data_IF_012106585181
#
_entry.id   IF_012106585181
#
_cell.length_a   1.000
_cell.length_b   1.000
_cell.length_c   1.000
_cell.angle_alpha   90.00
_cell.angle_beta   90.00
_cell.angle_gamma   90.00
#
_symmetry.space_group_name_H-M   'P 1'
#
loop_
_entity.id
_entity.type
_entity.pdbx_description
1 polymer ?
#
# COMPACT_ATOMS: atom_id res chain seq x y z
N UNK A 1 39.97 -57.12 32.65
CA UNK A 1 40.53 -55.57 33.28
C UNK A 1 40.63 -54.76 32.07
N UNK A 2 39.44 -53.80 32.78
CA UNK A 2 39.65 -52.73 33.50
C UNK A 2 40.32 -51.32 32.56
N UNK A 3 39.49 -50.50 32.36
CA UNK A 3 39.53 -49.35 33.08
C UNK A 3 38.12 -48.42 32.37
N UNK A 4 37.36 -47.53 32.94
CA UNK A 4 36.28 -47.23 32.86
C UNK A 4 36.55 -46.22 32.98
N UNK A 5 36.45 -44.83 31.87
CA UNK A 5 36.41 -43.36 32.74
C UNK A 5 35.41 -42.47 31.76
N UNK A 6 34.37 -42.00 32.58
CA UNK A 6 33.71 -41.14 32.66
C UNK A 6 34.23 -39.61 32.15
N UNK A 7 33.49 -39.05 30.33
CA UNK A 7 33.65 -37.78 30.43
C UNK A 7 32.43 -37.19 30.27
N UNK A 8 31.84 -36.35 31.65
CA UNK A 8 31.01 -35.34 31.33
C UNK A 8 30.93 -34.77 29.99
N UNK A 9 29.14 -34.62 29.77
CA UNK A 9 29.00 -33.42 28.25
C UNK A 9 28.77 -32.01 29.57
N UNK A 10 29.39 -31.35 29.00
CA UNK A 10 29.12 -29.75 28.64
C UNK A 10 27.93 -29.39 28.03
N UNK A 11 26.67 -29.31 28.30
CA UNK A 11 25.96 -28.20 27.70
C UNK A 11 26.20 -26.98 27.70
N UNK A 12 26.53 -26.48 26.52
CA UNK A 12 26.56 -25.43 26.15
C UNK A 12 25.33 -24.46 26.03
N UNK A 13 24.75 -23.93 26.82
CA UNK A 13 23.91 -22.74 26.85
C UNK A 13 24.07 -21.76 25.82
N UNK A 14 23.09 -21.31 24.48
CA UNK A 14 23.02 -20.59 23.66
C UNK A 14 22.82 -19.38 24.60
N UNK A 15 23.27 -18.07 23.86
CA UNK A 15 22.78 -16.65 25.04
C UNK A 15 21.18 -16.11 24.42
N UNK A 16 20.63 -16.02 25.51
CA UNK A 16 19.37 -15.24 25.11
C UNK A 16 19.35 -14.33 24.41
N UNK A 17 18.85 -13.99 23.26
CA UNK A 17 18.32 -12.51 22.82
C UNK A 17 17.85 -11.84 23.76
N UNK A 18 18.48 -10.53 24.25
CA UNK A 18 17.64 -9.69 24.86
C UNK A 18 15.95 -9.12 23.94
N UNK A 19 15.13 -9.28 24.99
CA UNK A 19 13.63 -9.03 24.99
C UNK A 19 13.89 -7.60 24.85
N UNK A 20 12.83 -7.07 23.31
CA UNK A 20 12.51 -6.02 22.99
C UNK A 20 11.89 -4.88 23.71
N UNK A 21 11.25 -5.62 24.38
CA UNK A 21 10.51 -5.15 25.80
C UNK A 21 11.21 -4.22 25.98
N UNK A 22 12.35 -4.27 27.20
CA UNK A 22 13.53 -3.44 27.93
C UNK A 22 13.64 -2.16 27.06
N UNK A 23 13.75 -2.32 25.71
CA UNK A 23 14.33 -0.53 25.06
C UNK A 23 13.16 -0.05 24.77
N UNK A 24 11.83 -0.18 25.13
CA UNK A 24 10.64 0.80 24.25
C UNK A 24 10.38 1.56 25.75
N UNK A 25 10.74 0.97 26.45
CA UNK A 25 10.20 2.21 28.09
C UNK A 25 11.22 3.23 28.55
N UNK A 26 12.30 3.29 28.03
CA UNK A 26 12.63 4.72 28.14
C UNK A 26 12.38 5.59 27.53
N UNK A 27 12.04 5.05 26.51
CA UNK A 27 11.38 6.43 24.95
C UNK A 27 10.19 7.16 25.48
N UNK A 28 9.46 6.74 26.32
CA UNK A 28 8.52 6.77 25.98
C UNK A 28 8.72 7.92 27.20
N UNK A 29 9.01 7.81 28.50
CA UNK A 29 9.71 8.48 29.66
C UNK A 29 10.21 9.87 29.23
N UNK A 30 10.99 10.20 27.82
CA UNK A 30 11.43 11.05 27.63
C UNK A 30 10.60 11.95 27.01
N UNK A 31 9.66 11.70 26.47
CA UNK A 31 8.60 12.03 25.58
C UNK A 31 7.56 12.98 26.69
N UNK A 32 7.65 12.42 27.78
CA UNK A 32 6.89 13.05 28.86
C UNK A 32 6.89 13.83 29.38
N UNK A 33 8.89 14.01 29.47
CA UNK A 33 9.12 15.25 30.56
C UNK A 33 9.27 16.03 29.52
N UNK A 34 9.76 16.00 28.32
CA UNK A 34 9.59 17.31 26.82
C UNK A 34 8.38 18.07 27.28
N UNK A 35 7.20 17.38 27.63
CA UNK A 35 5.82 18.48 27.71
C UNK A 35 5.86 19.30 28.90
N UNK A 36 6.49 18.82 29.48
CA UNK A 36 6.58 19.91 31.20
C UNK A 36 7.43 21.09 31.44
N UNK A 37 8.47 21.52 30.15
CA UNK A 37 9.16 22.54 29.96
C UNK A 37 8.81 23.73 29.18
N UNK A 38 7.61 24.03 29.51
CA UNK A 38 7.64 25.51 28.63
C UNK A 38 7.89 26.95 29.42
N UNK A 39 8.75 27.61 28.52
CA UNK A 39 9.61 28.92 28.88
C UNK A 39 9.08 29.87 27.76
N UNK A 40 8.46 30.63 27.71
CA UNK A 40 8.28 31.52 26.50
C UNK A 40 9.47 32.28 25.98
N UNK A 41 10.07 31.80 25.57
CA UNK A 41 10.73 32.61 24.27
C UNK A 41 12.22 31.41 23.32
N UNK A 42 11.51 31.86 22.01
CA UNK A 42 12.22 30.93 20.84
C UNK A 42 11.30 29.30 20.53
N UNK A 43 9.97 29.66 20.04
CA UNK A 43 9.33 28.47 19.76
C UNK A 43 9.28 28.20 18.35
N UNK A 44 10.13 28.85 17.58
CA UNK A 44 10.36 28.14 15.97
C UNK A 44 11.39 27.24 16.28
N UNK A 45 12.47 27.56 16.67
CA UNK A 45 13.42 26.64 16.87
C UNK A 45 13.73 25.31 17.61
N UNK A 46 12.83 25.23 18.79
CA UNK A 46 12.22 24.55 19.71
C UNK A 46 11.38 23.22 18.89
N UNK A 47 10.14 23.84 18.01
CA UNK A 47 9.14 23.30 17.64
C UNK A 47 10.20 23.11 16.41
N UNK A 48 10.89 23.53 15.51
CA UNK A 48 11.80 22.61 14.42
C UNK A 48 12.36 21.42 14.88
N UNK A 49 13.74 21.29 16.29
CA UNK A 49 14.04 20.25 16.94
C UNK A 49 13.37 18.82 17.46
N UNK A 50 12.25 19.02 17.77
CA UNK A 50 11.20 18.83 17.88
C UNK A 50 10.87 17.53 16.55
N UNK A 51 10.30 18.43 15.88
CA UNK A 51 10.22 17.74 14.65
C UNK A 51 10.58 16.39 14.18
N UNK A 52 12.49 17.52 13.84
CA UNK A 52 13.47 16.75 13.24
C UNK A 52 13.50 15.49 13.99
N UNK A 53 13.44 15.38 15.04
CA UNK A 53 13.73 14.65 16.42
C UNK A 53 12.65 13.37 16.84
N UNK A 54 11.36 13.37 16.43
CA UNK A 54 10.47 12.68 16.46
C UNK A 54 10.54 12.02 14.73
N UNK A 55 10.99 12.72 13.74
CA UNK A 55 10.81 11.83 12.31
C UNK A 55 12.11 10.96 11.88
N UNK A 56 13.52 11.54 12.93
CA UNK A 56 14.18 10.40 13.05
C UNK A 56 14.11 9.39 13.66
N UNK A 57 13.40 9.73 15.16
CA UNK A 57 12.96 8.12 15.99
C UNK A 57 11.82 7.28 15.02
N UNK A 58 11.15 8.12 14.40
CA UNK A 58 9.77 7.39 12.98
C UNK A 58 10.36 6.49 12.19
N UNK A 59 12.15 7.49 11.64
CA UNK A 59 12.32 6.59 10.87
C UNK A 59 13.43 5.38 10.89
N UNK A 60 14.08 5.78 12.44
CA UNK A 60 14.38 4.86 12.84
C UNK A 60 13.66 3.50 13.67
N UNK A 61 12.36 3.57 14.12
CA UNK A 61 11.23 2.87 14.22
C UNK A 61 11.00 2.18 13.15
N UNK A 62 10.97 2.38 12.07
CA UNK A 62 10.84 1.80 10.91
C UNK A 62 11.37 0.61 10.37
N UNK A 63 12.86 1.08 10.43
CA UNK A 63 13.85 0.08 10.82
C UNK A 63 13.66 -1.10 11.52
N UNK A 64 13.57 -0.53 13.11
CA UNK A 64 13.67 -1.86 13.42
C UNK A 64 11.85 -2.61 13.06
N UNK A 65 11.17 -2.14 13.01
CA UNK A 65 9.66 -2.81 12.49
C UNK A 65 9.81 -3.94 10.89
N UNK A 66 11.53 -3.48 10.25
CA UNK A 66 11.44 -4.42 8.68
C UNK A 66 12.84 -5.44 9.03
N UNK A 67 12.63 -6.49 8.45
CA UNK A 67 13.43 -7.61 8.54
C UNK A 67 14.71 -7.02 7.99
N UNK A 68 15.39 -7.60 9.08
CA UNK A 68 16.71 -7.07 9.40
C UNK A 68 17.84 -7.28 8.06
N UNK A 69 17.50 -8.75 8.03
CA UNK A 69 18.68 -8.86 6.31
C UNK A 69 17.91 -8.26 5.37
N UNK A 70 16.74 -8.31 4.89
CA UNK A 70 16.60 -7.50 3.90
C UNK A 70 16.59 -5.70 3.80
N UNK A 71 16.59 -5.19 4.64
CA UNK A 71 16.88 -3.99 5.41
C UNK A 71 18.24 -3.82 4.97
N UNK A 72 19.67 -4.44 5.30
CA UNK A 72 20.79 -4.48 5.32
C UNK A 72 20.84 -4.80 3.49
N UNK A 73 20.29 -5.79 2.95
CA UNK A 73 20.50 -5.51 1.07
C UNK A 73 20.17 -4.10 0.65
N UNK A 74 19.11 -3.16 1.15
CA UNK A 74 18.45 -2.23 0.68
C UNK A 74 19.32 -1.23 0.87
N UNK A 75 20.06 -1.10 1.83
CA UNK A 75 20.88 -0.25 2.29
C UNK A 75 22.42 -0.22 1.39
N UNK A 76 22.97 -1.63 1.60
CA UNK A 76 23.98 -1.81 0.46
C UNK A 76 23.44 -1.30 -1.21
N UNK A 77 22.83 -1.69 -1.40
CA UNK A 77 22.18 -1.38 -2.83
C UNK A 77 22.08 -0.11 -2.84
N UNK A 78 22.27 0.66 -1.88
CA UNK A 78 22.01 2.44 -2.13
C UNK A 78 20.50 3.05 -1.70
N UNK A 79 20.02 2.11 -1.00
CA UNK A 79 18.40 2.96 -0.76
C UNK A 79 18.47 3.72 0.31
N UNK A 80 17.84 4.96 -0.45
CA UNK A 80 17.72 5.98 0.70
C UNK A 80 16.13 6.06 1.27
N UNK A 81 16.29 5.78 2.52
CA UNK A 81 14.59 6.07 3.37
C UNK A 81 14.31 7.58 3.48
N UNK A 82 13.09 7.81 3.31
CA UNK A 82 12.26 8.24 3.65
C UNK A 82 10.62 8.04 4.31
N UNK A 83 10.30 8.83 5.38
CA UNK A 83 9.01 8.27 5.45
C UNK A 83 8.70 6.94 5.71
N UNK A 84 9.49 5.94 5.95
CA UNK A 84 8.97 4.52 6.23
C UNK A 84 8.99 3.94 5.07
N UNK A 85 9.67 4.93 3.88
CA UNK A 85 9.60 3.95 2.50
C UNK A 85 11.00 4.07 1.83
N UNK A 86 11.45 3.59 0.94
CA UNK A 86 12.66 3.92 0.31
C UNK A 86 11.85 4.34 -0.51
N UNK A 87 13.17 5.79 -0.47
CA UNK A 87 12.89 7.10 -1.41
C UNK A 87 13.52 6.97 -2.78
N UNK A 88 14.56 6.54 -3.05
CA UNK A 88 15.54 6.11 -3.84
C UNK A 88 16.74 5.44 -3.68
N UNK A 89 17.71 5.22 -4.92
CA UNK A 89 18.74 4.85 -4.81
C UNK A 89 19.82 5.60 -5.23
N UNK A 90 19.41 7.15 -5.13
CA UNK A 90 20.67 7.88 -5.21
C UNK A 90 20.31 8.99 -6.21
N UNK A 91 19.22 8.51 -7.35
CA UNK A 91 18.67 9.64 -8.21
C UNK A 91 17.57 9.39 -8.83
N UNK A 92 16.61 10.14 -7.77
CA UNK A 92 14.80 9.91 -7.71
C UNK A 92 14.42 10.20 -9.51
N UNK A 93 15.40 10.91 -10.02
CA UNK A 93 14.56 11.55 -11.37
C UNK A 93 15.44 10.71 -12.01
N UNK A 94 16.37 10.32 -12.55
CA UNK A 94 16.89 8.70 -13.12
C UNK A 94 15.68 7.56 -12.72
N UNK A 95 15.59 7.25 -12.04
CA UNK A 95 14.26 6.44 -11.58
C UNK A 95 12.82 6.95 -12.29
N UNK A 96 12.67 8.20 -12.12
CA UNK A 96 11.48 8.44 -12.30
C UNK A 96 11.08 8.51 -14.01
N UNK A 97 12.00 8.43 -14.26
CA UNK A 97 12.61 8.57 -16.13
C UNK A 97 12.65 7.17 -16.62
N UNK A 98 12.71 6.34 -15.77
CA UNK A 98 13.20 5.20 -16.23
C UNK A 98 11.85 4.11 -16.49
N UNK A 99 10.85 4.57 -16.52
CA UNK A 99 9.76 3.75 -16.32
C UNK A 99 9.64 4.33 -17.88
N UNK A 100 9.64 4.84 -18.30
CA UNK A 100 9.15 5.56 -20.21
C UNK A 100 9.55 4.14 -21.34
N UNK A 101 10.76 3.47 -20.26
CA UNK A 101 11.14 1.72 -21.55
C UNK A 101 11.77 1.18 -20.90
N UNK A 102 12.08 1.23 -19.53
CA UNK A 102 12.54 0.26 -18.59
C UNK A 102 11.57 -0.96 -17.75
N UNK A 103 12.13 -1.88 -17.50
CA UNK A 103 11.29 -2.37 -16.11
C UNK A 103 12.27 -1.98 -14.71
N UNK A 104 10.93 -1.94 -13.99
CA UNK A 104 11.93 -1.23 -13.04
C UNK A 104 10.94 -2.51 -11.29
N UNK A 105 12.00 -2.16 -10.62
CA UNK A 105 11.36 -3.14 -9.17
C UNK A 105 12.08 -2.22 -8.11
N UNK A 106 10.96 -2.27 -6.81
CA UNK A 106 10.77 -1.78 -6.15
C UNK A 106 10.73 -2.29 -4.52
N UNK A 107 11.08 -2.07 -3.56
CA UNK A 107 11.15 -2.41 -2.32
C UNK A 107 9.41 -1.78 -2.13
N UNK A 108 8.65 -3.04 -1.22
CA UNK A 108 6.63 -2.46 -1.16
C UNK A 108 6.78 -2.89 0.28
N UNK A 109 8.31 -2.30 1.71
CA UNK A 109 8.02 -2.88 2.82
C UNK A 109 7.08 -1.79 3.35
N UNK A 110 6.89 -1.07 2.83
CA UNK A 110 5.79 0.45 3.40
C UNK A 110 4.13 -0.49 3.05
N UNK A 111 4.06 -1.29 2.53
CA UNK A 111 2.79 -2.03 2.38
C UNK A 111 2.76 -3.00 3.50
N UNK A 112 1.93 -3.23 4.20
CA UNK A 112 1.45 -4.15 5.58
C UNK A 112 1.10 -5.73 4.91
N UNK A 113 1.04 -6.46 5.98
CA UNK A 113 0.86 -7.81 5.60
C UNK A 113 -0.25 -8.13 6.55
N UNK A 114 -1.22 -8.53 6.37
CA UNK A 114 -2.22 -9.31 7.74
C UNK A 114 -2.33 -10.79 7.16
N UNK A 115 -2.17 -11.28 8.22
CA UNK A 115 -2.65 -13.23 7.85
C UNK A 115 -3.89 -13.27 9.21
N UNK A 116 -5.17 -13.53 8.18
CA UNK A 116 -6.11 -13.71 8.50
C UNK A 116 -6.48 -15.69 8.81
N UNK A 117 -6.05 -16.11 9.71
CA UNK A 117 -6.40 -17.78 9.90
C UNK A 117 -7.06 -18.24 11.02
N UNK A 118 -7.77 -19.36 10.52
CA UNK A 118 -8.60 -20.47 11.33
C UNK A 118 -9.71 -20.76 10.60
N UNK A 119 -10.78 -21.45 10.77
CA UNK A 119 -11.91 -22.16 10.52
C UNK A 119 -13.09 -21.15 9.71
N UNK A 120 -13.04 -20.15 10.62
CA UNK A 120 -13.96 -19.23 10.19
C UNK A 120 -13.43 -18.08 9.36
N UNK A 121 -12.16 -18.05 9.29
CA UNK A 121 -11.63 -17.08 8.58
C UNK A 121 -12.41 -16.61 7.27
N UNK A 122 -12.29 -17.29 6.13
CA UNK A 122 -13.33 -16.68 4.92
C UNK A 122 -14.70 -16.01 4.84
N UNK A 123 -15.50 -16.87 6.50
CA UNK A 123 -16.57 -16.66 6.65
C UNK A 123 -16.75 -15.23 7.27
N UNK A 124 -16.04 -15.46 8.14
CA UNK A 124 -15.81 -14.05 8.83
C UNK A 124 -15.17 -12.82 7.63
N UNK A 125 -14.30 -13.10 7.15
CA UNK A 125 -13.63 -11.41 6.08
C UNK A 125 -15.03 -11.42 5.04
N UNK A 126 -15.61 -12.30 4.78
CA UNK A 126 -17.09 -12.35 4.02
C UNK A 126 -18.29 -11.21 4.85
N UNK A 127 -18.41 -11.31 5.78
CA UNK A 127 -19.08 -10.54 6.68
C UNK A 127 -17.92 -9.19 6.69
N UNK A 128 -17.51 -8.93 6.36
CA UNK A 128 -16.40 -7.60 7.11
C UNK A 128 -16.61 -6.67 5.51
N UNK A 129 -15.75 -7.80 4.79
CA UNK A 129 -15.30 -7.01 3.33
C UNK A 129 -16.66 -7.08 1.81
N UNK A 130 -16.41 -5.95 0.86
CA UNK A 130 -17.00 -5.66 0.12
C UNK A 130 -17.18 -6.60 -1.15
N UNK A 131 -16.16 -7.38 -0.93
CA UNK A 131 -15.94 -8.46 -2.19
C UNK A 131 -16.24 -9.71 -1.74
N UNK A 132 -16.44 -10.50 -2.75
CA UNK A 132 -16.51 -12.10 -2.42
C UNK A 132 -15.30 -13.18 -1.93
N UNK A 133 -15.24 -13.04 -0.60
CA UNK A 133 -13.83 -14.12 -0.31
C UNK A 133 -14.35 -15.37 -0.17
N UNK A 134 -15.76 -15.64 0.02
CA UNK A 134 -15.82 -17.09 -0.35
C UNK A 134 -15.65 -17.44 -1.59
N UNK A 135 -15.96 -16.79 -2.74
CA UNK A 135 -15.43 -16.90 -4.29
C UNK A 135 -13.87 -16.92 -4.69
N UNK A 136 -13.05 -16.70 -3.85
CA UNK A 136 -11.95 -16.13 -3.87
C UNK A 136 -11.24 -18.07 -4.07
N UNK A 137 -10.37 -18.18 -5.20
CA UNK A 137 -9.82 -19.26 -5.23
C UNK A 137 -8.24 -19.14 -4.91
N UNK A 138 -7.48 -20.53 -4.53
CA UNK A 138 -6.10 -20.51 -4.20
C UNK A 138 -5.15 -19.73 -5.48
N UNK A 139 -5.73 -19.78 -6.69
CA UNK A 139 -4.82 -19.33 -7.75
C UNK A 139 -5.46 -17.41 -8.19
N UNK A 140 -5.81 -16.93 -7.32
CA UNK A 140 -6.59 -15.76 -7.52
C UNK A 140 -5.87 -14.81 -6.68
N UNK A 141 -5.97 -13.22 -6.51
CA UNK A 141 -6.28 -12.49 -6.21
C UNK A 141 -7.43 -11.62 -6.19
N UNK A 142 -7.72 -10.69 -5.18
CA UNK A 142 -8.78 -9.94 -5.45
C UNK A 142 -8.60 -8.54 -4.44
N UNK A 143 -9.09 -7.45 -5.32
CA UNK A 143 -9.11 -6.28 -4.92
C UNK A 143 -10.28 -5.88 -3.61
N UNK A 144 -10.18 -5.47 -2.43
CA UNK A 144 -11.74 -5.48 -2.21
C UNK A 144 -11.77 -4.35 -0.79
N UNK A 145 -12.44 -3.76 -0.01
CA UNK A 145 -12.66 -2.31 0.50
C UNK A 145 -13.55 -3.06 1.82
N UNK A 146 -12.91 -2.55 3.23
CA UNK A 146 -13.44 -2.34 4.16
C UNK A 146 -14.09 -1.11 4.34
N UNK A 147 -15.43 -1.18 4.86
CA UNK A 147 -16.45 -0.05 4.63
C UNK A 147 -16.79 0.39 6.34
N UNK A 148 -17.30 1.50 6.50
CA UNK A 148 -17.60 2.22 7.92
C UNK A 148 -19.17 1.81 6.87
N UNK A 149 -19.90 1.88 8.10
CA UNK A 149 -21.22 2.14 8.18
C UNK A 149 -22.16 2.50 7.12
N UNK A 150 -21.57 3.65 6.99
CA UNK A 150 -21.89 4.59 5.90
C UNK A 150 -21.26 4.35 4.59
N UNK A 151 -20.60 3.63 4.29
CA UNK A 151 -20.80 2.99 2.96
C UNK A 151 -19.56 3.55 2.73
N UNK A 152 -18.22 4.56 3.38
CA UNK A 152 -17.38 4.66 2.90
C UNK A 152 -16.28 3.77 2.98
N UNK A 153 -14.81 3.94 2.23
CA UNK A 153 -13.81 3.06 2.31
C UNK A 153 -13.21 3.28 3.89
N UNK A 154 -12.61 2.58 4.36
CA UNK A 154 -11.74 2.67 5.48
C UNK A 154 -10.32 1.90 5.13
N UNK A 155 -10.26 0.98 4.30
CA UNK A 155 -9.18 0.91 3.36
C UNK A 155 -9.64 -0.24 2.47
N UNK A 156 -8.21 -0.62 1.79
CA UNK A 156 -8.72 -0.91 0.04
C UNK A 156 -7.62 -2.11 -0.12
N UNK A 157 -7.54 -3.27 1.06
CA UNK A 157 -6.73 -4.85 0.71
C UNK A 157 -6.18 -5.01 -0.56
N UNK A 158 -5.03 -5.58 -0.68
CA UNK A 158 -5.53 -6.74 -1.91
C UNK A 158 -5.19 -7.88 -0.99
N UNK A 159 -5.93 -8.80 -1.56
CA UNK A 159 -5.90 -10.13 -0.71
C UNK A 159 -5.57 -11.50 -1.88
N UNK A 160 -5.27 -12.69 -1.15
CA UNK A 160 -4.86 -13.96 -1.71
C UNK A 160 -5.21 -14.75 -0.55
N UNK A 161 -5.32 -16.27 -1.06
CA UNK A 161 -6.06 -16.89 -0.40
C UNK A 161 -3.93 -17.65 -0.41
N UNK A 162 -3.67 -18.36 1.22
CA UNK A 162 -2.15 -19.25 1.23
C UNK A 162 -2.83 -20.69 1.84
N UNK A 163 -1.91 -21.25 2.05
CA UNK A 163 -2.01 -22.54 2.80
C UNK A 163 -2.34 -22.12 4.64
N UNK A 164 -1.63 -21.00 4.92
CA UNK A 164 -2.18 -20.38 6.49
C UNK A 164 -3.24 -19.77 6.56
N UNK A 165 -3.63 -19.64 5.65
CA UNK A 165 -5.04 -18.65 5.97
C UNK A 165 -5.16 -17.77 4.53
N UNK A 166 -5.86 -16.80 4.86
CA UNK A 166 -6.22 -15.11 3.85
C UNK A 166 -5.21 -13.93 3.95
N UNK A 167 -4.31 -13.74 3.16
CA UNK A 167 -3.50 -12.70 3.43
C UNK A 167 -4.47 -11.33 3.15
N UNK A 168 -4.10 -10.20 3.41
CA UNK A 168 -4.69 -8.83 3.32
C UNK A 168 -3.46 -8.17 3.73
N UNK A 169 -2.94 -7.45 2.33
CA UNK A 169 -1.91 -6.29 1.52
C UNK A 169 -2.77 -4.96 1.98
N UNK A 170 -1.95 -3.95 2.67
CA UNK A 170 -2.87 -2.41 2.90
C UNK A 170 -1.56 -1.65 2.99
N UNK A 171 -1.61 -0.49 3.39
CA UNK A 171 -0.51 0.80 3.86
C UNK A 171 -0.07 0.12 5.30
N UNK A 172 0.71 -0.04 5.83
CA UNK A 172 1.13 -0.11 6.83
C UNK A 172 0.96 0.87 7.36
N UNK A 173 1.23 1.97 7.60
CA UNK A 173 0.21 3.19 8.59
C UNK A 173 -1.04 2.57 9.04
N UNK A 174 -1.78 2.23 8.08
CA UNK A 174 -3.21 1.84 8.55
C UNK A 174 -3.46 0.61 9.16
N UNK A 175 -2.55 -0.60 9.04
CA UNK A 175 -2.71 -1.80 9.07
C UNK A 175 -2.82 -2.19 10.75
N UNK A 176 -2.09 -1.72 11.23
CA UNK A 176 -2.25 -1.62 13.39
C UNK A 176 -3.70 -1.35 13.46
N UNK A 177 -4.18 -0.07 13.16
CA UNK A 177 -5.37 0.71 13.32
C UNK A 177 -6.34 -0.68 13.07
N UNK A 178 -6.90 -0.92 11.45
CA UNK A 178 -7.40 -1.88 10.93
C UNK A 178 -7.61 -3.35 11.56
N UNK A 179 -6.31 -4.12 11.85
CA UNK A 179 -6.20 -5.22 13.01
C UNK A 179 -6.83 -4.81 14.04
N UNK A 180 -6.52 -4.25 14.89
CA UNK A 180 -7.42 -3.75 15.65
C UNK A 180 -8.69 -3.48 15.88
N UNK A 181 -9.40 -2.79 14.97
CA UNK A 181 -10.73 -2.75 14.71
C UNK A 181 -10.96 -4.08 13.88
N UNK A 182 -10.58 -5.04 13.34
CA UNK A 182 -11.41 -6.18 12.81
C UNK A 182 -11.39 -7.08 13.57
N UNK A 183 -10.50 -7.04 15.18
CA UNK A 183 -10.62 -8.05 15.92
C UNK A 183 -11.36 -7.89 17.12
N UNK A 184 -12.00 -6.71 17.12
CA UNK A 184 -13.10 -6.24 17.75
C UNK A 184 -14.63 -7.28 17.53
N UNK A 185 -14.80 -7.12 15.87
CA UNK A 185 -15.64 -8.37 14.95
C UNK A 185 -15.22 -9.62 15.39
N UNK A 186 -14.40 -10.03 15.72
CA UNK A 186 -14.17 -11.52 16.07
C UNK A 186 -15.23 -12.33 16.86
N UNK A 187 -15.01 -12.09 17.71
CA UNK A 187 -15.97 -12.16 18.85
C UNK A 187 -16.31 -13.62 19.41
N UNK A 188 -16.92 -14.37 18.95
CA UNK A 188 -16.83 -16.23 19.23
C UNK A 188 -16.27 -17.46 17.78
N UNK A 189 -15.98 -16.70 16.70
CA UNK A 189 -15.42 -17.19 15.26
C UNK A 189 -14.08 -17.35 15.74
N UNK A 190 -13.48 -18.84 15.30
CA UNK A 190 -12.52 -19.19 15.23
C UNK A 190 -11.06 -18.76 14.11
N UNK A 191 -10.93 -17.42 14.89
CA UNK A 191 -10.47 -16.69 13.47
C UNK A 191 -9.15 -15.74 14.61
N UNK A 192 -7.79 -15.91 13.92
CA UNK A 192 -6.48 -15.05 14.13
C UNK A 192 -6.35 -14.27 13.43
N UNK A 193 -5.88 -13.07 14.08
CA UNK A 193 -4.92 -12.05 12.91
C UNK A 193 -3.72 -12.02 13.80
N UNK A 194 -2.87 -11.66 12.55
CA UNK A 194 -1.39 -11.88 12.53
C UNK A 194 -1.03 -10.80 11.70
N UNK A 195 -0.03 -10.05 12.46
CA UNK A 195 0.98 -9.24 11.17
C UNK A 195 2.27 -9.57 10.50
N UNK A 196 2.35 -9.95 9.81
CA UNK A 196 3.29 -10.88 9.20
C UNK A 196 4.41 -9.93 8.23
N UNK A 197 3.98 -8.64 7.99
CA UNK A 197 5.01 -7.46 7.52
C UNK A 197 6.61 -7.62 7.57
N UNK A 198 7.04 -8.25 8.84
CA UNK A 198 8.46 -8.25 9.20
C UNK A 198 9.06 -9.31 8.71
N UNK A 199 7.65 -10.62 8.64
CA UNK A 199 8.63 -11.82 8.12
C UNK A 199 8.57 -12.11 6.50
N UNK A 200 7.53 -11.40 5.62
CA UNK A 200 7.72 -11.66 4.33
C UNK A 200 8.17 -9.82 3.54
N UNK A 201 8.92 -10.03 2.75
CA UNK A 201 9.44 -9.32 2.18
C UNK A 201 8.28 -8.97 0.80
N UNK A 202 7.92 -7.95 0.49
CA UNK A 202 7.19 -7.81 -0.65
C UNK A 202 7.91 -6.90 -2.13
N UNK A 203 8.15 -7.30 -2.76
CA UNK A 203 8.98 -6.71 -4.50
C UNK A 203 7.70 -6.64 -5.26
N UNK A 204 7.88 -5.07 -6.05
CA UNK A 204 7.30 -4.94 -6.85
C UNK A 204 8.13 -5.01 -7.87
N UNK A 205 7.54 -5.60 -9.20
CA UNK A 205 8.20 -5.22 -10.83
C UNK A 205 7.38 -4.71 -11.60
N UNK A 206 7.31 -4.58 -12.21
CA UNK A 206 6.71 -3.25 -13.41
C UNK A 206 6.93 -2.18 -14.72
N UNK A 207 6.47 -1.85 -15.21
CA UNK A 207 6.60 -0.22 -16.19
C UNK A 207 5.45 -0.17 -16.45
N UNK A 208 5.22 0.49 -17.93
CA UNK A 208 4.24 1.51 -18.60
C UNK A 208 4.25 0.10 -19.74
N UNK A 209 2.80 0.79 -20.43
CA UNK A 209 2.53 -0.13 -21.84
C UNK A 209 3.40 0.20 -23.00
N UNK A 210 4.24 0.77 -23.01
CA UNK A 210 5.47 0.82 -23.70
C UNK A 210 6.30 -0.35 -23.71
N UNK A 211 6.44 -0.89 -22.38
CA UNK A 211 7.40 -2.18 -22.06
C UNK A 211 6.22 -3.13 -22.86
N UNK A 212 6.95 -4.00 -23.73
CA UNK A 212 5.50 -5.17 -24.19
C UNK A 212 5.65 -5.97 -22.93
N UNK A 213 4.46 -6.59 -22.65
CA UNK A 213 3.68 -7.32 -21.35
C UNK A 213 4.77 -8.46 -21.71
N UNK A 214 5.07 -8.82 -22.84
CA UNK A 214 6.20 -10.31 -22.76
C UNK A 214 7.45 -10.06 -22.41
N UNK A 215 8.03 -9.03 -22.55
CA UNK A 215 9.22 -8.21 -21.66
C UNK A 215 9.23 -8.95 -20.20
N UNK A 216 7.78 -7.89 -19.57
CA UNK A 216 7.78 -8.01 -18.35
C UNK A 216 7.22 -9.70 -17.46
N UNK A 217 6.52 -10.06 -18.30
CA UNK A 217 6.54 -11.36 -17.83
C UNK A 217 7.44 -12.64 -18.14
N UNK A 218 8.24 -12.67 -19.19
CA UNK A 218 9.97 -12.94 -19.97
C UNK A 218 10.68 -12.90 -18.41
N UNK A 219 11.00 -11.56 -17.90
CA UNK A 219 11.53 -11.54 -16.64
C UNK A 219 11.28 -11.90 -15.54
N UNK A 220 10.19 -11.83 -14.92
CA UNK A 220 9.33 -12.47 -13.90
C UNK A 220 9.75 -14.11 -13.97
N UNK A 221 9.41 -14.69 -15.12
CA UNK A 221 9.58 -16.12 -15.73
C UNK A 221 10.65 -16.60 -15.37
N UNK A 222 11.67 -16.16 -16.01
CA UNK A 222 13.32 -15.88 -15.78
C UNK A 222 13.95 -16.22 -13.95
N UNK A 223 12.88 -15.66 -13.74
CA UNK A 223 13.42 -15.37 -12.32
C UNK A 223 12.89 -16.61 -10.93
N UNK A 224 11.36 -16.71 -11.20
CA UNK A 224 10.93 -17.58 -10.36
C UNK A 224 10.24 -18.51 -11.27
N UNK A 225 10.24 -18.58 -12.95
CA UNK A 225 9.77 -19.47 -13.12
C UNK A 225 8.36 -19.81 -13.69
N UNK A 226 7.95 -18.74 -13.16
CA UNK A 226 6.43 -18.80 -13.51
C UNK A 226 6.07 -17.31 -13.32
N UNK A 227 4.71 -16.89 -14.12
CA UNK A 227 4.10 -15.52 -14.40
C UNK A 227 3.06 -15.42 -14.57
N UNK A 228 1.80 -15.05 -13.88
CA UNK A 228 0.34 -14.99 -13.87
C UNK A 228 0.12 -14.32 -15.37
N UNK A 229 -0.75 -15.12 -16.19
CA UNK A 229 -1.32 -14.28 -17.52
C UNK A 229 -2.38 -13.15 -17.05
N UNK A 230 -2.80 -13.56 -15.81
CA UNK A 230 -4.64 -12.96 -15.78
C UNK A 230 -4.05 -11.84 -14.77
N UNK A 231 -4.82 -10.96 -14.78
CA UNK A 231 -4.90 -9.92 -14.29
C UNK A 231 -5.63 -10.16 -12.72
N UNK A 232 -5.29 -9.81 -11.39
CA UNK A 232 -5.50 -10.72 -10.34
C UNK A 232 -5.80 -12.07 -10.12
N UNK A 233 -4.21 -12.81 -10.95
CA UNK A 233 -4.60 -14.26 -10.74
C UNK A 233 -2.56 -14.42 -9.96
N UNK A 234 -2.45 -15.45 -9.00
CA UNK A 234 -1.26 -15.41 -8.66
C UNK A 234 -0.91 -17.27 -8.80
N UNK A 235 0.69 -17.07 -8.88
CA UNK A 235 1.13 -18.75 -8.90
C UNK A 235 2.16 -18.25 -7.18
N UNK A 236 2.24 -19.70 -7.01
CA UNK A 236 3.15 -19.97 -5.60
C UNK A 236 4.21 -20.68 -6.24
N UNK A 237 5.28 -20.41 -5.51
CA UNK A 237 6.45 -21.16 -6.38
C UNK A 237 7.04 -21.41 -4.90
N UNK A 238 8.72 -22.30 -4.93
CA UNK A 238 9.70 -22.87 -3.71
C UNK A 238 10.15 -21.31 -3.53
N UNK A 239 10.26 -20.10 -4.28
CA UNK A 239 10.77 -18.88 -3.97
C UNK A 239 10.03 -17.70 -3.47
N UNK A 240 8.20 -18.21 -3.78
CA UNK A 240 7.73 -17.54 -2.97
C UNK A 240 6.03 -17.03 -3.95
N UNK A 241 5.65 -16.48 -3.96
CA UNK A 241 4.20 -15.66 -4.54
C UNK A 241 3.77 -14.89 -5.65
N UNK A 242 3.58 -14.88 -6.38
CA UNK A 242 3.81 -14.05 -7.90
C UNK A 242 2.16 -13.35 -7.78
N UNK A 243 1.61 -12.16 -7.89
CA UNK A 243 0.45 -11.67 -8.40
C UNK A 243 0.98 -10.79 -9.17
N UNK A 244 -0.37 -10.57 -10.59
CA UNK A 244 -0.41 -9.53 -11.50
C UNK A 244 -1.39 -8.70 -10.88
N UNK A 245 -0.59 -7.59 -10.24
CA UNK A 245 -1.68 -6.63 -10.31
C UNK A 245 -2.20 -5.85 -11.15
N UNK A 246 -1.49 -5.02 -11.64
CA UNK A 246 -2.16 -5.07 -13.19
C UNK A 246 -1.67 -5.24 -14.35
N UNK A 247 -2.41 -4.82 -16.04
CA UNK A 247 -1.79 -5.65 -16.72
C UNK A 247 0.16 -5.55 -17.00
N UNK A 248 0.35 -4.17 -16.33
CA UNK A 248 1.81 -3.68 -16.35
C UNK A 248 2.74 -3.99 -14.82
N UNK A 249 2.07 -4.39 -14.22
CA UNK A 249 2.68 -4.94 -12.59
C UNK A 249 2.65 -6.22 -12.09
N UNK A 250 3.41 -6.65 -11.55
CA UNK A 250 3.64 -7.94 -10.55
C UNK A 250 3.80 -7.35 -9.05
N UNK A 251 3.58 -8.16 -8.35
CA UNK A 251 4.14 -8.15 -7.28
C UNK A 251 4.38 -9.74 -6.08
N UNK A 252 5.80 -9.83 -6.00
CA UNK A 252 6.11 -10.90 -5.49
C UNK A 252 6.29 -10.53 -3.85
N UNK A 253 5.82 -12.03 -3.02
CA UNK A 253 5.77 -11.88 -1.53
C UNK A 253 6.47 -13.18 -1.25
N UNK A 254 7.54 -13.21 -0.85
CA UNK A 254 8.66 -14.15 -0.35
C UNK A 254 9.36 -14.13 1.23
N UNK A 255 9.59 -15.18 1.41
CA UNK A 255 10.64 -14.73 2.58
C UNK A 255 12.08 -13.88 2.34
N UNK A 256 12.29 -14.07 3.34
CA UNK A 256 13.29 -12.57 3.32
C UNK A 256 15.01 -13.21 2.68
N UNK A 257 14.74 -14.76 3.20
CA UNK A 257 15.96 -14.83 2.23
C UNK A 257 15.67 -15.04 0.63
N UNK A 258 14.71 -15.80 0.46
CA UNK A 258 14.09 -15.80 -0.83
C UNK A 258 13.88 -14.02 -1.75
N UNK A 259 13.48 -13.67 -0.79
CA UNK A 259 13.30 -12.06 -1.16
C UNK A 259 15.16 -11.93 -1.55
N UNK A 260 15.59 -11.46 -1.09
CA UNK A 260 17.14 -11.67 -1.29
C UNK A 260 17.67 -11.92 -2.79
N UNK A 261 17.75 -13.71 -2.97
CA UNK A 261 17.87 -14.37 -3.91
C UNK A 261 17.36 -13.68 -5.30
N UNK A 262 15.83 -13.39 -5.04
CA UNK A 262 14.70 -12.67 -6.06
C UNK A 262 15.34 -11.51 -6.91
N UNK A 263 15.89 -10.79 -6.06
CA UNK A 263 16.20 -9.18 -5.95
C UNK A 263 17.53 -9.00 -6.33
N UNK A 264 18.65 -10.15 -6.17
CA UNK A 264 20.03 -10.25 -6.77
C UNK A 264 19.70 -10.97 -8.22
N UNK A 265 18.57 -11.70 -8.69
CA UNK A 265 18.33 -12.24 -10.01
C UNK A 265 17.33 -11.07 -10.94
N UNK A 266 16.70 -10.52 -10.02
CA UNK A 266 16.18 -9.34 -11.34
C UNK A 266 16.79 -8.44 -11.45
N UNK A 267 17.92 -8.07 -10.98
CA UNK A 267 18.65 -6.37 -10.64
C UNK A 267 19.31 -6.46 -12.46
N UNK A 268 19.51 -7.26 -12.91
CA UNK A 268 20.23 -7.38 -14.64
C UNK A 268 18.87 -6.75 -15.23
N UNK A 269 17.73 -7.04 -14.98
CA UNK A 269 16.58 -7.13 -16.06
C UNK A 269 15.98 -5.49 -15.43
N UNK A 270 15.89 -5.38 -14.27
CA UNK A 270 14.90 -4.14 -13.82
C UNK A 270 15.95 -2.88 -13.09
N UNK A 271 15.66 -1.67 -12.96
CA UNK A 271 16.22 -0.70 -12.52
C UNK A 271 15.66 -0.92 -11.19
N UNK A 272 16.12 -0.32 -10.21
CA UNK A 272 15.66 -0.22 -8.38
C UNK A 272 15.37 1.36 -8.53
N UNK A 273 13.93 1.33 -8.08
CA UNK A 273 13.58 2.88 -8.10
C UNK A 273 12.81 2.74 -6.59
N UNK A 274 12.66 3.98 -6.13
CA UNK A 274 11.89 4.19 -4.75
C UNK A 274 10.42 4.19 -4.91
N UNK A 275 10.09 4.09 -3.77
CA UNK A 275 8.07 4.36 -4.04
C UNK A 275 7.56 4.75 -4.34
N UNK A 276 8.23 6.22 -4.78
CA UNK A 276 6.72 7.02 -5.47
C UNK A 276 7.00 6.29 -6.80
N UNK A 277 7.73 6.16 -7.52
CA UNK A 277 7.65 5.12 -8.78
C UNK A 277 6.66 4.21 -8.83
N UNK A 278 6.32 3.31 -7.71
CA UNK A 278 5.34 2.47 -7.68
C UNK A 278 4.30 3.04 -7.53
N UNK A 279 4.36 4.05 -6.71
CA UNK A 279 2.52 5.03 -6.54
C UNK A 279 2.29 5.34 -8.09
N UNK A 280 3.21 5.94 -8.74
CA UNK A 280 2.62 6.75 -10.31
C UNK A 280 2.07 5.31 -11.00
N UNK A 281 3.03 4.29 -11.13
CA UNK A 281 2.06 3.34 -11.78
C UNK A 281 0.83 3.08 -11.23
N UNK A 282 1.08 2.75 -10.22
CA UNK A 282 -0.59 2.54 -9.57
C UNK A 282 -1.26 3.48 -10.18
N UNK A 283 -1.69 5.02 -10.05
CA UNK A 283 -2.15 6.25 -10.06
C UNK A 283 -2.24 6.10 -11.77
N UNK A 284 -1.16 5.61 -12.84
CA UNK A 284 -1.52 5.09 -13.80
C UNK A 284 -2.84 4.05 -14.29
N UNK A 285 -2.61 3.17 -13.38
CA UNK A 285 -3.32 1.97 -13.18
C UNK A 285 -5.00 2.19 -12.99
N UNK A 286 -4.58 3.68 -12.19
CA UNK A 286 -6.25 3.95 -11.36
C UNK A 286 -7.03 3.22 -10.38
N UNK A 287 -5.72 2.64 -10.07
CA UNK A 287 -6.05 1.92 -8.68
C UNK A 287 -6.22 2.89 -7.47
N UNK A 288 -6.77 3.08 -7.00
CA UNK A 288 -7.28 4.01 -5.09
C UNK A 288 -6.40 2.77 -3.91
N UNK A 289 -5.57 3.61 -3.64
CA UNK A 289 -5.42 3.17 -2.07
C UNK A 289 -5.82 4.01 -1.08
N UNK A 290 -6.50 3.82 0.03
CA UNK A 290 -6.81 4.63 1.10
C UNK A 290 -5.99 4.59 2.01
N UNK A 291 -5.57 6.17 2.03
CA UNK A 291 -4.31 6.18 2.96
C UNK A 291 -5.26 6.74 4.20
N UNK A 292 -4.39 7.47 5.04
CA UNK A 292 -4.95 7.73 6.70
C UNK A 292 -5.64 9.17 6.46
N UNK A 293 -5.24 9.69 5.73
CA UNK A 293 -5.57 11.21 4.99
C UNK A 293 -7.21 11.21 4.25
N UNK A 294 -7.35 10.12 3.65
CA UNK A 294 -8.79 9.64 3.07
C UNK A 294 -9.75 8.20 3.48
N UNK A 295 -9.26 8.23 4.75
CA UNK A 295 -10.04 7.04 5.48
C UNK A 295 -11.52 7.80 5.66
N UNK A 296 -12.79 6.94 5.44
CA UNK A 296 -13.81 6.94 5.68
C UNK A 296 -14.48 8.37 4.46
N UNK A 297 -13.87 8.74 3.35
CA UNK A 297 -13.99 9.47 2.14
C UNK A 297 -14.98 9.02 1.55
N UNK A 298 -14.53 8.25 0.63
CA UNK A 298 -15.33 7.70 -0.67
C UNK A 298 -16.24 6.66 -0.52
N UNK A 299 -17.21 6.58 -1.32
CA UNK A 299 -17.58 5.25 -1.02
C UNK A 299 -17.32 4.43 -2.64
N UNK A 300 -17.43 3.19 -2.62
CA UNK A 300 -16.51 2.86 -3.66
C UNK A 300 -16.69 3.04 -5.12
N UNK A 301 -17.81 2.93 -5.64
CA UNK A 301 -18.27 3.83 -6.64
C UNK A 301 -17.71 5.17 -7.08
N UNK A 302 -17.83 5.87 -6.02
CA UNK A 302 -16.55 7.25 -6.73
C UNK A 302 -15.74 7.06 -6.47
N UNK A 303 -14.97 6.22 -6.58
CA UNK A 303 -13.78 5.75 -6.23
C UNK A 303 -13.50 4.75 -7.42
N UNK A 304 -14.12 4.38 -8.63
CA UNK A 304 -14.50 3.55 -9.64
C UNK A 304 -14.34 1.98 -9.06
N UNK A 305 -14.76 2.13 -7.61
CA UNK A 305 -13.73 0.50 -7.47
C UNK A 305 -14.86 -0.85 -7.72
N UNK A 306 -15.85 -0.35 -8.37
CA UNK A 306 -16.95 -1.20 -8.72
C UNK A 306 -16.29 -1.97 -10.28
N UNK A 307 -15.58 -1.00 -10.64
CA UNK A 307 -14.77 -1.22 -12.58
C UNK A 307 -13.79 -1.83 -12.15
N UNK A 308 -13.29 -2.15 -11.12
CA UNK A 308 -11.61 -2.89 -10.90
C UNK A 308 -11.86 -3.84 -10.12
N UNK A 309 -13.72 -4.48 -10.00
CA UNK A 309 -13.76 -5.82 -9.47
C UNK A 309 -13.62 -5.75 -7.82
N UNK A 310 -13.74 -4.59 -6.94
CA UNK A 310 -13.30 -4.34 -5.50
C UNK A 310 -14.93 -4.81 -4.87
N UNK A 311 -16.07 -4.49 -5.52
CA UNK A 311 -16.80 -4.49 -5.23
C UNK A 311 -18.16 -6.19 -5.73
N UNK A 312 -18.32 -6.95 -4.44
CA UNK A 312 -19.54 -7.55 -5.14
C UNK A 312 -21.02 -7.39 -5.03
N UNK A 313 -21.75 -7.22 -5.94
CA UNK A 313 -22.86 -6.59 -5.33
C UNK A 313 -24.34 -8.04 -4.94
N UNK A 314 -23.43 -9.17 -5.35
CA UNK A 314 -24.40 -10.41 -5.11
C UNK A 314 -23.54 -11.33 -3.86
N UNK A 315 -23.18 -10.38 -3.36
CA UNK A 315 -22.61 -11.57 -2.17
C UNK A 315 -23.41 -11.32 -1.10
N UNK A 316 -23.60 -11.73 0.25
CA UNK A 316 -24.15 -11.43 1.17
C UNK A 316 -23.65 -10.56 2.03
N UNK A 317 -24.23 -10.32 3.23
CA UNK A 317 -24.45 -8.75 4.04
C UNK A 317 -22.91 -8.14 4.57
N UNK A 318 -22.72 -6.74 4.47
CA UNK A 318 -21.36 -6.44 5.28
C UNK A 318 -22.00 -5.06 5.53
N UNK A 319 -20.61 -4.42 6.70
CA UNK A 319 -21.12 -3.24 7.13
C UNK A 319 -20.94 -1.86 5.84
N UNK A 320 -22.15 -1.01 5.80
CA UNK A 320 -22.10 -0.37 4.90
C UNK A 320 -22.73 -0.45 3.07
N UNK A 321 -23.25 -2.16 3.35
CA UNK A 321 -23.60 -2.55 2.16
C UNK A 321 -24.93 -1.59 1.34
N UNK A 322 -25.96 -1.53 2.61
CA UNK A 322 -27.02 -0.40 1.80
C UNK A 322 -27.02 0.82 1.85
N UNK A 323 -25.86 1.36 1.90
CA UNK A 323 -25.06 2.83 0.72
C UNK A 323 -24.54 2.64 -0.73
N UNK A 324 -24.28 1.46 -0.24
CA UNK A 324 -23.10 1.29 -1.45
C UNK A 324 -24.28 0.66 -2.57
N UNK A 325 -25.22 -0.13 -1.98
CA UNK A 325 -26.43 -1.50 -2.79
C UNK A 325 -27.26 0.29 -3.29
N UNK A 326 -27.54 1.15 -2.30
CA UNK A 326 -28.03 1.92 -2.79
C UNK A 326 -27.85 2.52 -3.86
N UNK A 327 -26.67 3.19 -3.50
CA UNK A 327 -25.55 4.34 -4.85
C UNK A 327 -25.60 3.48 -6.05
N UNK A 328 -25.64 1.89 -6.35
CA UNK A 328 -25.64 1.38 -7.61
C UNK A 328 -26.88 1.29 -8.28
N UNK A 329 -27.67 0.93 -7.09
CA UNK A 329 -29.34 0.45 -8.48
C UNK A 329 -30.60 1.88 -8.47
N UNK A 330 -30.34 3.23 -7.18
CA UNK A 330 -31.39 3.97 -7.07
C UNK A 330 -30.86 5.19 -7.04
N UNK A 331 -29.17 5.05 -6.83
CA UNK A 331 -28.37 6.26 -6.69
C UNK A 331 -28.17 7.16 -7.68
N UNK A 332 -28.10 8.35 -8.25
CA UNK A 332 -27.32 9.58 -8.89
C UNK A 332 -26.18 9.33 -8.73
N UNK A 333 -25.09 8.90 -9.21
CA UNK A 333 -23.38 8.88 -8.70
C UNK A 333 -22.91 10.31 -9.08
N UNK A 334 -22.71 10.91 -8.52
CA UNK A 334 -22.45 12.73 -8.61
C UNK A 334 -20.66 12.38 -8.56
N UNK A 335 -20.02 11.66 -8.02
CA UNK A 335 -18.77 11.88 -8.20
C UNK A 335 -18.10 10.59 -8.48
N UNK A 336 -16.85 10.98 -9.48
CA UNK A 336 -15.98 9.61 -10.11
C UNK A 336 -14.33 9.95 -9.93
N UNK A 337 -13.80 8.66 -9.24
CA UNK A 337 -12.32 8.88 -9.67
C UNK A 337 -11.99 9.30 -11.11
N UNK A 338 -10.94 10.09 -11.46
CA UNK A 338 -10.54 10.54 -12.69
C UNK A 338 -8.63 10.67 -12.08
N UNK A 339 -8.10 10.35 -13.22
CA UNK A 339 -6.49 10.55 -13.23
C UNK A 339 -6.34 11.99 -14.03
N UNK A 340 -5.23 12.58 -13.10
CA UNK A 340 -4.85 13.97 -13.29
C UNK A 340 -3.96 14.44 -13.66
N UNK A 341 -3.27 15.38 -14.20
CA UNK A 341 -1.58 15.54 -13.77
C UNK A 341 -1.66 17.34 -13.98
N UNK A 342 -0.68 17.73 -13.40
CA UNK A 342 -0.66 19.05 -12.96
C UNK A 342 1.33 19.72 -13.07
N UNK A 343 1.42 20.70 -13.76
CA UNK A 343 2.77 20.97 -13.52
C UNK A 343 3.63 21.89 -12.71
N UNK A 344 2.37 21.88 -11.22
CA UNK A 344 3.35 22.42 -10.34
C UNK A 344 4.35 21.37 -9.66
N UNK A 345 5.00 22.36 -9.32
CA UNK A 345 6.33 21.67 -8.12
C UNK A 345 5.83 21.46 -6.61
N UNK A 346 4.64 22.59 -6.02
CA UNK A 346 4.16 22.01 -5.11
C UNK A 346 3.30 21.30 -4.53
N UNK A 347 3.40 20.10 -4.20
CA UNK A 347 2.37 18.65 -4.48
C UNK A 347 1.82 19.29 -3.17
N UNK A 348 0.53 18.87 -3.42
CA UNK A 348 -0.64 18.84 -2.80
C UNK A 348 -0.41 17.12 -2.00
N UNK A 349 -1.30 17.10 -0.65
CA UNK A 349 -1.08 16.09 0.23
C UNK A 349 -2.77 15.02 -0.37
N UNK A 350 -2.56 13.81 0.21
CA UNK A 350 -3.74 13.26 -0.45
C UNK A 350 -4.95 13.80 0.76
N UNK A 351 -5.81 13.63 -0.07
CA UNK A 351 -7.11 14.46 1.54
C UNK A 351 -7.33 15.95 0.67
N UNK A 352 -6.09 16.43 0.12
CA UNK A 352 -6.37 18.04 0.05
C UNK A 352 -7.54 18.51 -1.54
N UNK A 353 -8.55 19.38 -0.63
CA UNK A 353 -9.62 19.62 -1.56
C UNK A 353 -9.10 20.42 -3.00
N UNK A 354 -10.10 20.06 -3.76
CA UNK A 354 -9.72 20.67 -5.76
C UNK A 354 -11.39 21.22 -5.72
N UNK A 355 -11.20 22.28 -5.88
CA UNK A 355 -12.21 23.12 -6.52
C UNK A 355 -12.93 23.52 -8.28
N UNK A 356 -13.82 23.88 -7.92
CA UNK A 356 -14.35 24.18 -9.89
C UNK A 356 -15.63 25.26 -9.63
N UNK A 357 -15.17 26.44 -10.44
CA UNK A 357 -16.41 27.11 -10.81
C UNK A 357 -17.97 26.96 -10.72
N UNK A 358 -17.84 25.46 -11.42
CA UNK A 358 -19.62 24.88 -10.76
C UNK A 358 -20.34 24.78 -9.40
N UNK A 359 -19.37 24.87 -8.67
CA UNK A 359 -19.26 24.31 -7.08
C UNK A 359 -19.03 26.09 -6.22
N UNK A 360 -18.99 27.17 -6.90
CA UNK A 360 -17.94 27.84 -6.12
C UNK A 360 -17.05 27.91 -5.25
N UNK A 361 -17.17 28.07 -3.97
CA UNK A 361 -16.22 28.07 -2.68
C UNK A 361 -16.37 26.45 -2.15
N UNK A 362 -17.61 25.54 -1.99
CA UNK A 362 -17.44 24.55 -2.28
C UNK A 362 -16.51 23.41 -2.93
N UNK A 363 -15.99 22.71 -2.30
CA UNK A 363 -14.73 21.42 -2.59
C UNK A 363 -15.45 20.69 -3.92
N UNK A 364 -15.18 20.98 -5.22
CA UNK A 364 -15.82 19.77 -6.02
C UNK A 364 -15.30 18.35 -5.87
N UNK A 365 -14.20 18.26 -5.15
CA UNK A 365 -13.43 16.64 -5.14
C UNK A 365 -12.16 16.67 -4.55
N UNK A 366 -11.64 15.94 -4.31
CA UNK A 366 -10.46 15.75 -3.01
C UNK A 366 -9.44 14.52 -3.90
N UNK A 367 -8.41 15.55 -3.83
CA UNK A 367 -7.19 14.34 -4.08
C UNK A 367 -7.24 12.92 -3.16
N UNK A 368 -6.91 11.94 -3.98
CA UNK A 368 -7.22 10.28 -3.55
C UNK A 368 -5.70 9.84 -2.93
N UNK A 369 -4.39 9.80 -4.40
CA UNK A 369 -3.42 9.19 -4.65
C UNK A 369 -2.37 10.47 -5.52
N UNK A 370 -1.25 10.81 -5.04
CA UNK A 370 -0.31 11.46 -5.83
C UNK A 370 1.20 10.75 -6.16
N UNK A 371 1.72 11.05 -7.17
CA UNK A 371 3.23 10.97 -7.75
C UNK A 371 3.88 11.70 -8.10
N UNK A 372 4.99 12.06 -8.00
CA UNK A 372 5.57 12.64 -9.13
C UNK A 372 5.23 12.07 -10.95
N UNK A 373 5.31 13.02 -11.87
CA UNK A 373 5.81 12.57 -12.83
C UNK A 373 6.94 12.50 -13.67
N UNK A 374 7.17 11.92 -14.51
CA UNK A 374 8.63 12.08 -15.27
C UNK A 374 8.62 12.99 -16.15
N UNK A 375 7.10 13.97 -16.98
CA UNK A 375 6.94 15.04 -17.44
C UNK A 375 7.12 16.25 -16.87
N UNK A 376 7.28 16.38 -14.59
CA UNK A 376 7.58 17.30 -14.57
C UNK A 376 5.88 17.21 -13.54
N UNK A 377 5.90 17.59 -12.95
CA UNK A 377 4.81 18.21 -11.63
C UNK A 377 4.60 16.61 -11.19
N UNK A 378 3.13 16.84 -11.22
CA UNK A 378 2.89 15.09 -10.60
C UNK A 378 1.43 14.84 -11.08
N UNK A 379 1.36 12.60 -11.22
CA UNK A 379 -0.01 12.82 -11.60
C UNK A 379 -0.45 12.14 -10.48
N UNK A 380 -2.42 12.45 -10.47
CA UNK A 380 -2.88 12.07 -9.09
C UNK A 380 -3.97 10.94 -9.82
N UNK A 381 -4.82 10.45 -8.85
CA UNK A 381 -6.21 10.38 -8.72
C UNK A 381 -7.21 11.20 -7.54
N UNK A 382 -7.62 11.50 -8.59
CA UNK A 382 -8.57 12.73 -7.33
C UNK A 382 -10.22 11.83 -7.66
N UNK A 383 -11.04 12.23 -6.64
CA UNK A 383 -12.58 11.66 -6.76
C UNK A 383 -13.61 13.34 -6.44
N UNK A 384 -13.69 13.55 -8.12
CA UNK A 384 -14.34 14.68 -7.99
C UNK A 384 -16.08 15.16 -8.69
N UNK A 385 -16.84 16.18 -8.71
CA UNK A 385 -18.02 15.89 -9.33
C UNK A 385 -18.03 15.69 -10.67
N UNK A 386 -18.63 15.20 -11.67
CA UNK A 386 -18.65 14.62 -13.00
C UNK A 386 -18.79 15.79 -13.29
N UNK A 387 -19.45 16.54 -13.46
CA UNK A 387 -20.00 18.07 -13.88
C UNK A 387 -18.79 18.50 -13.87
N UNK A 388 -17.92 18.91 -13.16
CA UNK A 388 -16.30 19.45 -13.09
C UNK A 388 -15.15 18.70 -13.95
N UNK A 389 -14.90 17.56 -14.17
CA UNK A 389 -15.13 16.57 -14.62
C UNK A 389 -14.72 16.85 -16.21
N UNK A 390 -17.08 16.58 -16.79
CA UNK A 390 -16.69 16.89 -17.94
C UNK A 390 -16.27 18.39 -18.59
N UNK A 391 -16.60 19.13 -17.56
CA UNK A 391 -16.02 20.66 -18.09
C UNK A 391 -14.53 21.02 -17.78
N UNK A 392 -13.53 19.77 -17.62
CA UNK A 392 -11.81 19.96 -17.69
C UNK A 392 -11.50 20.76 -16.49
N UNK A 393 -12.54 21.72 -15.64
CA UNK A 393 -12.71 23.21 -14.84
C UNK A 393 -12.19 22.88 -13.58
N UNK A 394 -11.27 21.64 -13.20
CA UNK A 394 -10.49 21.11 -11.78
C UNK A 394 -9.78 22.35 -11.63
N UNK A 395 -9.70 22.00 -10.34
CA UNK A 395 -8.48 23.41 -9.45
C UNK A 395 -7.79 22.73 -8.80
N UNK A 396 -7.06 22.77 -8.28
CA UNK A 396 -6.15 22.96 -6.92
C UNK A 396 -6.08 23.40 -5.97
N UNK A 397 -6.60 23.14 -4.77
CA UNK A 397 -6.55 23.84 -3.65
C UNK A 397 -7.47 25.50 -3.04
N UNK A 398 -8.03 25.96 -4.81
CA UNK A 398 -8.75 27.46 -4.66
C UNK A 398 -9.42 27.43 -6.02
N UNK A 399 -10.56 28.36 -6.76
CA UNK A 399 -10.70 28.33 -7.46
C UNK A 399 -9.50 29.15 -8.64
N UNK A 400 -8.73 29.83 -8.06
CA UNK A 400 -7.28 30.04 -8.95
C UNK A 400 -6.17 29.66 -9.19
N UNK A 401 -6.60 28.16 -8.45
CA UNK A 401 -5.12 27.50 -8.03
C UNK A 401 -4.54 26.72 -9.39
N UNK A 402 -3.92 25.67 -9.62
CA UNK A 402 -3.27 25.33 -10.53
C UNK A 402 -4.55 24.36 -11.18
N UNK A 403 -4.14 24.41 -12.60
CA UNK A 403 -5.14 23.40 -13.24
C UNK A 403 -4.66 22.04 -12.92
N UNK A 404 -5.55 21.04 -12.84
CA UNK A 404 -5.80 19.51 -13.14
C UNK A 404 -5.67 19.29 -14.38
N UNK A 405 -5.20 18.74 -15.15
CA UNK A 405 -5.53 17.96 -16.37
C UNK A 405 -6.05 16.48 -16.63
N UNK A 406 -7.85 16.49 -16.65
CA UNK A 406 -7.17 14.98 -16.60
C UNK A 406 -7.09 14.21 -17.71
N UNK A 407 -6.46 12.93 -17.60
CA UNK A 407 -6.04 12.20 -18.15
C UNK A 407 -6.65 10.96 -18.19
N UNK A 408 -6.50 10.02 -19.52
CA UNK A 408 -7.06 8.57 -19.43
C UNK A 408 -6.81 7.69 -18.47
N UNK A 409 -7.81 6.81 -17.88
CA UNK A 409 -7.99 5.63 -17.21
C UNK A 409 -7.55 4.67 -18.29
N UNK A 410 -7.10 3.71 -17.41
CA UNK A 410 -6.84 2.44 -18.80
C UNK A 410 -8.32 1.23 -18.75
N UNK A 411 -8.77 1.73 -17.86
CA UNK A 411 -10.55 1.10 -18.26
C UNK A 411 -11.49 2.22 -18.46
N UNK A 412 -12.80 1.64 -18.90
CA UNK A 412 -13.47 2.99 -19.68
C UNK A 412 -14.66 3.18 -18.13
N UNK A 413 -14.84 4.26 -17.74
CA UNK A 413 -15.67 5.06 -17.09
C UNK A 413 -16.81 5.84 -17.38
N UNK A 414 -18.28 5.21 -17.34
CA UNK A 414 -19.73 5.80 -17.76
C UNK A 414 -19.42 7.02 -16.98
N UNK A 415 -19.83 7.94 -17.43
CA UNK A 415 -20.56 9.14 -16.87
C UNK A 415 -22.35 9.25 -16.97
N UNK A 416 -22.81 9.00 -16.11
CA UNK A 416 -24.17 9.28 -16.00
C UNK A 416 -24.72 10.33 -16.88
#
# INVERSE_FOLDING_TARGET
MTHIANGKVSTATSPATPAADAMVMPIFDTLTDIQRGSSRHGGVLFILVIRTNVKWLLDKLYYYLMNPLWTDLLQRAGALFFDGRVSSYGNANAELQSIGGQIVMCDLSHEGLLLVSGEDAAAFLQGQLSNDVLALAEGDAQVTSWCSPKGRMLVTPLLWKGRQGIFLQMPRTLQGAIQKRLQMFVLRSKVKLEDLSAEWVKIGVGGTDSIAGDALEASIHAVIAAAPTRVLSSIHTDLGRVIRVSPTRFEIVASPINAIEIWDKLTPYAVKVGAGVWDLLAIRDGIIQVLPETQDQFVPQAANFELIGGVNFKKGCYPGQEIVARTQYRGILKRRLVRVHSQINDYPKPGESVYAPEFGEQAAGHIANLAPAPEGGFDALVVAQIESIKAGSLRLKSLEGAALRVKPLPYEVTFP
#
